data_IF_486164801368
#
_entry.id   IF_486164801368
#
_cell.length_a   1.000
_cell.length_b   1.000
_cell.length_c   1.000
_cell.angle_alpha   90.00
_cell.angle_beta   90.00
_cell.angle_gamma   90.00
#
_symmetry.space_group_name_H-M   'P 1'
#
loop_
_entity.id
_entity.type
_entity.pdbx_description
1 polymer ?
#
# COMPACT_ATOMS: atom_id res chain seq x y z
N UNK A 1 16.53 -20.68 -1.62
CA UNK A 1 15.82 -20.40 -0.69
C UNK A 1 15.13 -19.72 -2.17
N UNK A 2 13.48 -19.98 -1.84
CA UNK A 2 12.82 -19.38 -2.26
C UNK A 2 13.41 -17.49 -2.68
N UNK A 3 13.43 -16.87 -3.89
CA UNK A 3 13.62 -15.34 -4.45
C UNK A 3 12.88 -14.90 -3.18
N UNK A 4 12.68 -13.68 -2.92
CA UNK A 4 11.88 -12.68 -2.16
C UNK A 4 10.39 -12.45 -3.57
N UNK A 5 10.71 -11.95 -4.48
CA UNK A 5 9.24 -12.07 -5.46
C UNK A 5 8.89 -13.58 -5.10
N UNK A 6 9.18 -14.59 -5.41
CA UNK A 6 8.77 -15.67 -5.40
C UNK A 6 7.61 -16.08 -4.02
N UNK A 7 8.57 -15.37 -2.86
CA UNK A 7 7.59 -14.97 -1.47
C UNK A 7 6.51 -14.13 -2.16
N UNK A 8 6.45 -13.28 -2.61
CA UNK A 8 5.63 -12.10 -2.63
C UNK A 8 4.44 -12.94 -3.78
N UNK A 9 4.80 -13.27 -4.57
CA UNK A 9 4.18 -14.06 -5.60
C UNK A 9 2.75 -15.33 -4.85
N UNK A 10 3.91 -16.19 -4.01
CA UNK A 10 3.08 -16.91 -3.31
C UNK A 10 2.21 -16.62 -2.23
N UNK A 11 2.47 -15.17 -1.70
CA UNK A 11 1.45 -14.64 -0.55
C UNK A 11 0.18 -13.85 -1.31
N UNK A 12 0.72 -13.34 -2.42
CA UNK A 12 -0.82 -12.95 -3.24
C UNK A 12 -1.37 -13.97 -4.07
N UNK A 13 -1.05 -15.14 -4.43
CA UNK A 13 -1.55 -16.73 -5.00
C UNK A 13 -2.36 -17.14 -3.80
N UNK A 14 -1.91 -17.27 -2.27
CA UNK A 14 -2.54 -17.74 -1.34
C UNK A 14 -3.76 -16.78 -0.76
N UNK A 15 -3.37 -15.49 -0.51
CA UNK A 15 -3.94 -14.62 0.19
C UNK A 15 -4.81 -13.55 -0.76
N UNK A 16 -4.07 -12.92 -1.80
CA UNK A 16 -4.43 -12.40 -3.19
C UNK A 16 -6.51 -11.77 -2.85
N UNK A 17 -6.77 -13.31 -2.81
CA UNK A 17 -8.12 -13.28 -3.43
C UNK A 17 -9.32 -12.75 -2.72
N UNK A 18 -8.66 -12.91 -1.15
CA UNK A 18 -8.94 -12.51 -0.53
C UNK A 18 -10.05 -11.02 -0.42
N UNK A 19 -11.00 -10.44 -0.10
CA UNK A 19 -11.99 -9.28 -0.47
C UNK A 19 -10.93 -8.14 0.57
N UNK A 20 -10.78 -7.08 -0.13
CA UNK A 20 -9.79 -5.73 0.26
C UNK A 20 -11.41 -5.42 1.14
N UNK A 21 -10.77 -4.49 2.43
CA UNK A 21 -11.89 -4.29 3.39
C UNK A 21 -12.94 -3.37 3.28
N UNK A 22 -14.16 -3.70 2.75
CA UNK A 22 -15.55 -3.07 2.60
C UNK A 22 -15.32 -1.95 0.77
N UNK A 23 -14.38 -2.36 -0.10
CA UNK A 23 -14.27 -2.19 -0.58
C UNK A 23 -14.58 -3.31 -1.73
N UNK A 24 -15.01 -3.27 -3.34
CA UNK A 24 -15.68 -4.10 -4.40
C UNK A 24 -14.77 -4.79 -5.37
N UNK A 25 -13.43 -4.70 -4.58
CA UNK A 25 -11.97 -5.67 -5.23
C UNK A 25 -11.42 -6.41 -4.09
N UNK A 26 -10.76 -7.30 -4.65
CA UNK A 26 -9.96 -8.29 -3.81
C UNK A 26 -8.24 -7.21 -3.21
N UNK A 27 -7.99 -7.91 -2.32
CA UNK A 27 -6.32 -7.76 -1.51
C UNK A 27 -5.63 -7.09 -3.10
N UNK A 28 -5.38 -8.09 -4.46
CA UNK A 28 -4.86 -8.76 -5.20
C UNK A 28 -5.46 -7.55 -6.42
N UNK A 29 -6.41 -7.57 -6.51
CA UNK A 29 -7.21 -6.25 -8.09
C UNK A 29 -6.94 -5.05 -7.06
N UNK A 30 -6.90 -4.53 -5.57
CA UNK A 30 -6.64 -3.30 -5.54
C UNK A 30 -4.80 -3.44 -5.46
N UNK A 31 -3.80 -3.94 -5.08
CA UNK A 31 -2.24 -3.87 -5.74
C UNK A 31 -2.63 -3.79 -7.22
N UNK A 32 -2.56 -4.77 -8.03
CA UNK A 32 -2.68 -4.71 -9.67
C UNK A 32 -3.02 -2.95 -10.22
N UNK A 33 -4.57 -2.69 -9.74
CA UNK A 33 -4.89 -1.26 -10.04
C UNK A 33 -4.07 -0.07 -9.20
N UNK A 34 -3.12 -0.10 -8.35
CA UNK A 34 -2.20 0.70 -7.52
C UNK A 34 -1.00 0.80 -8.65
N UNK A 35 -0.70 -0.29 -8.98
CA UNK A 35 0.53 -0.74 -9.81
C UNK A 35 0.45 0.14 -11.74
N UNK A 36 -0.45 -0.22 -11.42
CA UNK A 36 -1.53 0.36 -13.09
C UNK A 36 -1.57 1.44 -13.23
N UNK A 37 -1.97 2.50 -12.16
CA UNK A 37 -2.27 3.92 -12.32
C UNK A 37 -1.31 4.02 -12.20
N UNK A 38 0.05 4.09 -11.30
CA UNK A 38 1.29 4.59 -11.35
C UNK A 38 1.99 4.20 -12.51
N UNK A 39 2.06 3.11 -13.29
CA UNK A 39 2.47 2.95 -14.61
C UNK A 39 1.46 3.67 -15.76
N UNK A 40 0.83 3.91 -15.59
CA UNK A 40 0.22 4.65 -16.62
C UNK A 40 0.02 6.33 -16.48
N UNK A 41 0.88 6.62 -15.45
CA UNK A 41 1.04 8.00 -14.95
C UNK A 41 2.94 8.00 -15.36
N UNK A 42 3.68 7.40 -16.07
CA UNK A 42 4.87 7.15 -16.29
C UNK A 42 5.76 7.08 -14.96
N UNK A 43 5.25 6.46 -14.16
CA UNK A 43 6.30 6.43 -13.14
C UNK A 43 7.28 5.58 -12.99
N UNK A 44 8.23 5.57 -12.21
CA UNK A 44 9.82 4.22 -12.40
C UNK A 44 9.36 2.94 -11.72
N UNK A 45 10.12 2.01 -12.10
CA UNK A 45 9.89 0.75 -11.49
C UNK A 45 9.69 0.35 -10.33
N UNK A 46 10.62 1.57 -9.40
CA UNK A 46 10.90 1.95 -8.17
C UNK A 46 9.43 2.12 -7.71
N UNK A 47 8.63 2.86 -8.24
CA UNK A 47 7.61 3.73 -7.25
C UNK A 47 6.15 2.65 -7.88
N UNK A 48 6.18 2.16 -8.97
CA UNK A 48 5.02 0.71 -9.43
C UNK A 48 5.39 -0.33 -9.16
N UNK A 49 6.61 -0.47 -8.47
CA UNK A 49 6.87 -1.51 -7.09
C UNK A 49 6.64 -1.51 -6.08
N UNK A 50 6.48 -0.02 -5.54
CA UNK A 50 6.05 0.48 -4.57
C UNK A 50 4.24 0.35 -3.95
N UNK A 51 4.23 1.08 -5.13
CA UNK A 51 2.32 1.26 -5.54
C UNK A 51 1.75 -0.73 -5.54
N UNK A 52 2.18 -1.93 -6.02
CA UNK A 52 1.91 -3.13 -6.16
C UNK A 52 2.16 -3.48 -4.61
N UNK A 53 3.44 -3.07 -3.51
CA UNK A 53 3.72 -3.70 -2.08
C UNK A 53 3.21 -2.73 -1.11
N UNK A 54 2.48 -2.05 -1.13
CA UNK A 54 2.28 -0.97 0.02
C UNK A 54 0.79 -1.87 0.88
N UNK A 55 0.50 -2.91 0.50
CA UNK A 55 -0.25 -3.08 1.07
C UNK A 55 -0.24 -4.83 1.57
N UNK A 56 0.76 -5.26 1.27
CA UNK A 56 1.39 -6.29 1.21
C UNK A 56 1.49 -6.82 2.87
N UNK A 57 1.65 -6.01 3.67
CA UNK A 57 1.48 -5.71 5.04
C UNK A 57 -0.09 -6.98 5.67
N UNK A 58 -0.97 -6.42 5.43
CA UNK A 58 -2.47 -6.86 5.23
C UNK A 58 -2.19 -8.21 4.99
N UNK A 59 -1.62 -8.97 3.80
CA UNK A 59 -1.42 -9.97 3.19
C UNK A 59 -0.18 -11.22 4.84
N UNK A 60 0.59 -10.62 4.52
CA UNK A 60 1.35 -10.99 6.04
C UNK A 60 0.83 -11.13 7.53
N UNK A 61 0.13 -9.61 7.98
CA UNK A 61 -0.60 -9.99 8.99
C UNK A 61 -1.84 -11.11 9.44
N UNK A 62 -2.79 -11.62 7.95
CA UNK A 62 -3.87 -12.51 7.82
C UNK A 62 -3.11 -13.68 8.18
N UNK A 63 -2.19 -14.63 8.30
CA UNK A 63 -1.56 -15.42 8.99
C UNK A 63 -1.70 -15.63 10.39
N UNK A 64 -1.79 -14.47 11.12
CA UNK A 64 -1.41 -14.53 12.58
C UNK A 64 -2.54 -14.55 13.03
N UNK A 65 -3.72 -14.21 12.75
CA UNK A 65 -4.95 -13.49 12.86
C UNK A 65 -6.02 -14.92 12.58
N UNK A 66 -6.75 -15.23 13.38
CA UNK A 66 -7.53 -16.04 13.04
C UNK A 66 -8.57 -15.45 11.99
N UNK A 67 -9.50 -16.49 11.43
CA UNK A 67 -10.74 -16.28 10.46
C UNK A 67 -11.49 -15.02 11.39
N UNK A 68 -11.63 -13.91 10.69
CA UNK A 68 -12.77 -13.00 11.45
C UNK A 68 -13.96 -12.45 10.39
N UNK A 69 -14.84 -12.38 10.88
CA UNK A 69 -16.10 -11.97 9.91
C UNK A 69 -16.05 -9.92 9.99
N UNK A 70 -15.37 -9.63 10.29
CA UNK A 70 -15.24 -8.23 10.49
C UNK A 70 -13.73 -7.66 10.22
N UNK A 71 -13.25 -6.67 9.64
CA UNK A 71 -12.18 -5.99 8.99
C UNK A 71 -11.38 -5.57 10.76
N UNK A 72 -10.11 -5.06 10.53
CA UNK A 72 -9.37 -4.16 11.62
C UNK A 72 -9.69 -3.27 12.29
N UNK A 73 -10.57 -2.42 11.29
CA UNK A 73 -11.07 -1.20 11.74
C UNK A 73 -12.36 -1.59 12.41
N UNK A 74 -13.03 -2.10 11.77
CA UNK A 74 -14.49 -2.26 12.78
C UNK A 74 -14.52 -2.70 14.07
N UNK A 75 -13.33 -3.64 14.40
CA UNK A 75 -12.63 -4.12 15.97
C UNK A 75 -12.12 -3.05 16.09
N UNK A 76 -11.78 -1.66 15.77
CA UNK A 76 -11.25 -0.54 16.31
C UNK A 76 -9.86 -0.29 16.38
N UNK A 77 -9.19 -1.62 15.67
CA UNK A 77 -7.36 -1.56 15.78
C UNK A 77 -7.00 -0.86 14.21
N UNK A 78 -5.90 -0.51 14.69
CA UNK A 78 -5.02 -0.06 13.40
C UNK A 78 -3.59 -1.16 13.23
N UNK A 79 -4.08 -1.96 12.27
CA UNK A 79 -3.04 -3.08 12.23
C UNK A 79 -1.63 -2.54 11.63
N UNK A 80 -1.14 -1.72 11.38
CA UNK A 80 -0.37 -1.34 10.92
C UNK A 80 0.86 -1.62 9.88
N UNK A 81 -0.38 -2.26 9.05
CA UNK A 81 0.25 -3.42 7.59
C UNK A 81 1.50 -2.47 7.00
N UNK A 82 1.36 -0.93 6.81
CA UNK A 82 2.53 0.07 6.32
C UNK A 82 3.74 -0.46 7.19
N UNK A 83 3.72 -0.75 8.20
CA UNK A 83 4.98 -0.93 8.91
C UNK A 83 5.29 -2.69 9.24
N UNK A 84 4.02 -3.38 8.64
CA UNK A 84 4.21 -4.71 9.14
C UNK A 84 5.43 -5.35 8.02
N UNK A 85 4.84 -5.09 6.79
CA UNK A 85 4.85 -5.08 5.30
C UNK A 85 7.04 -5.00 5.24
N UNK A 86 7.51 -3.93 6.61
CA UNK A 86 9.03 -3.19 6.06
C UNK A 86 10.09 -4.68 6.45
N UNK A 87 10.16 -5.38 7.76
CA UNK A 87 10.65 -6.05 8.59
C UNK A 87 10.70 -7.29 7.00
N UNK A 88 9.78 -7.32 6.42
CA UNK A 88 9.90 -8.58 4.89
C UNK A 88 10.40 -8.06 3.52
N UNK A 89 10.72 -6.69 3.76
CA UNK A 89 11.21 -6.45 2.44
C UNK A 89 12.30 -5.59 2.36
N UNK A 90 12.64 -5.11 3.45
CA UNK A 90 14.10 -4.20 3.94
C UNK A 90 15.68 -5.01 3.30
N UNK A 91 15.58 -6.00 3.35
CA UNK A 91 16.82 -6.62 3.01
C UNK A 91 16.73 -6.77 1.27
N UNK A 92 15.59 -6.69 0.96
CA UNK A 92 15.74 -6.85 -0.78
C UNK A 92 15.50 -5.71 -1.70
N UNK A 93 14.74 -4.58 -1.28
CA UNK A 93 14.85 -3.44 -2.05
C UNK A 93 14.84 -2.04 -1.56
N UNK A 94 15.03 -0.93 -1.91
CA UNK A 94 15.97 0.14 -2.04
C UNK A 94 15.49 0.85 -0.69
N UNK A 95 15.43 1.99 -0.19
CA UNK A 95 15.15 2.96 1.16
C UNK A 95 13.83 3.32 0.24
N UNK A 96 14.16 4.19 -0.97
CA UNK A 96 12.83 4.87 -1.69
C UNK A 96 11.46 4.18 -1.90
N UNK A 97 11.65 2.06 -2.15
CA UNK A 97 10.39 2.00 -2.14
C UNK A 97 9.75 1.54 -0.71
N UNK A 98 10.66 1.18 0.55
CA UNK A 98 9.96 1.20 1.65
C UNK A 98 9.86 2.44 2.24
N UNK A 99 10.48 3.65 2.10
CA UNK A 99 9.75 4.79 2.15
C UNK A 99 8.26 5.15 1.72
N UNK A 100 8.16 4.50 0.84
CA UNK A 100 7.09 4.81 0.20
C UNK A 100 5.72 3.61 0.86
N UNK A 101 6.09 2.69 0.70
CA UNK A 101 5.64 1.79 1.30
C UNK A 101 5.06 2.29 2.61
N UNK A 102 6.18 2.41 3.73
CA UNK A 102 5.96 2.67 5.29
C UNK A 102 5.40 4.10 5.20
N UNK A 103 5.34 4.56 4.65
CA UNK A 103 4.60 6.11 4.48
C UNK A 103 3.34 6.83 3.83
N UNK A 104 2.85 5.54 3.41
CA UNK A 104 1.31 5.89 2.76
C UNK A 104 0.20 6.03 3.76
N UNK A 105 0.00 5.64 5.10
CA UNK A 105 -0.90 5.67 5.75
C UNK A 105 -0.31 7.55 6.12
N UNK A 106 0.76 7.56 6.64
CA UNK A 106 0.89 9.44 6.89
C UNK A 106 0.72 10.26 5.65
N UNK A 107 0.66 9.72 4.36
CA UNK A 107 0.36 10.42 3.30
C UNK A 107 -1.45 10.77 3.62
N UNK A 108 -2.07 9.54 3.85
CA UNK A 108 -3.69 9.93 3.69
C UNK A 108 -3.58 11.45 5.04
N UNK A 109 -3.23 10.97 5.81
CA UNK A 109 -3.33 12.20 7.17
C UNK A 109 -3.04 13.36 6.50
N UNK A 110 -1.73 13.54 5.62
CA UNK A 110 -1.00 14.88 4.82
C UNK A 110 -2.08 15.25 3.89
N UNK A 111 -2.82 14.95 3.27
CA UNK A 111 -3.13 14.49 1.97
C UNK A 111 -4.83 15.23 2.63
N UNK A 112 -5.16 14.76 3.31
CA UNK A 112 -6.45 15.21 4.44
C UNK A 112 -6.27 16.51 5.38
N UNK A 113 -5.14 16.89 5.45
CA UNK A 113 -4.62 18.21 5.64
C UNK A 113 -4.71 19.19 4.68
N UNK A 114 -3.85 18.93 3.63
CA UNK A 114 -3.39 20.17 3.03
C UNK A 114 -4.09 19.89 1.66
N UNK A 115 -5.24 18.98 0.79
CA UNK A 115 -6.04 19.27 0.21
C UNK A 115 -7.21 19.56 0.31
N UNK A 116 -8.45 20.43 -0.26
CA UNK A 116 -9.39 20.50 0.50
C UNK A 116 -10.43 19.58 -0.37
N UNK A 117 -11.28 19.26 0.56
CA UNK A 117 -12.41 17.77 -0.16
C UNK A 117 -11.46 16.40 -0.02
N UNK A 118 -10.32 16.30 0.14
CA UNK A 118 -9.91 14.82 0.15
C UNK A 118 -10.12 13.85 1.18
N UNK A 119 -10.14 14.44 2.45
CA UNK A 119 -10.95 13.27 3.64
C UNK A 119 -12.21 13.24 3.09
N UNK A 120 -13.00 13.44 2.44
CA UNK A 120 -14.65 13.48 1.75
C UNK A 120 -14.92 12.27 0.53
N UNK A 121 -13.65 12.29 -0.06
CA UNK A 121 -13.13 11.38 -1.02
C UNK A 121 -12.84 10.12 -0.86
N UNK A 122 -12.41 10.12 0.80
CA UNK A 122 -11.79 8.57 1.14
C UNK A 122 -13.04 7.72 1.40
N UNK A 123 -13.00 6.15 1.18
CA UNK A 123 -13.95 5.18 1.58
C UNK A 123 -14.15 5.28 2.54
N UNK A 124 -15.07 4.63 3.13
CA UNK A 124 -15.87 4.69 5.00
C UNK A 124 -15.12 3.66 5.75
N UNK A 125 -13.72 2.50 4.73
CA UNK A 125 -12.85 2.09 5.60
C UNK A 125 -11.44 2.65 5.91
N UNK A 126 -11.61 3.81 4.59
CA UNK A 126 -10.28 4.57 4.66
C UNK A 126 -10.60 5.87 5.59
N UNK A 127 -11.77 5.99 6.34
CA UNK A 127 -12.25 7.43 7.46
C UNK A 127 -11.86 6.61 8.53
N UNK A 128 -12.68 5.57 8.86
CA UNK A 128 -12.69 4.87 10.00
C UNK A 128 -10.78 4.38 10.20
N UNK A 129 -10.14 3.79 9.73
CA UNK A 129 -8.55 3.68 9.75
C UNK A 129 -7.73 5.00 9.68
N UNK A 130 -8.45 6.19 9.52
CA UNK A 130 -8.04 7.41 9.32
C UNK A 130 -7.84 7.70 10.96
N UNK A 131 -9.23 7.61 11.52
CA UNK A 131 -9.25 7.95 13.12
C UNK A 131 -8.11 7.16 13.69
N UNK A 132 -8.66 6.16 13.73
CA UNK A 132 -7.01 5.16 14.62
C UNK A 132 -5.77 5.49 14.44
N UNK A 133 -5.58 5.77 13.22
CA UNK A 133 -4.33 5.92 12.76
C UNK A 133 -4.11 7.68 12.94
N UNK A 134 -4.55 8.10 14.25
CA UNK A 134 -4.15 9.53 14.71
C UNK A 134 -4.43 10.58 13.66
N UNK A 135 -5.40 10.52 13.73
CA UNK A 135 -6.46 11.43 12.53
C UNK A 135 -5.97 12.38 11.58
N UNK A 136 -6.62 13.13 11.16
CA UNK A 136 -5.82 14.23 9.83
C UNK A 136 -4.91 15.06 10.61
N UNK A 137 -3.50 15.00 10.16
CA UNK A 137 -2.16 15.63 10.61
C UNK A 137 -2.72 17.64 10.98
N UNK A 138 -1.78 17.38 12.13
CA UNK A 138 -1.57 19.20 11.95
C UNK A 138 -0.74 19.54 11.26
N UNK A 139 -0.56 21.23 11.30
CA UNK A 139 0.48 21.57 10.31
C UNK A 139 1.81 21.71 10.40
N UNK A 140 2.34 21.28 11.52
CA UNK A 140 3.14 20.86 11.90
C UNK A 140 3.84 19.32 11.92
N UNK A 141 3.00 18.18 12.07
CA UNK A 141 3.12 17.51 11.46
C UNK A 141 3.13 17.43 9.75
N UNK A 142 2.25 17.83 9.06
CA UNK A 142 2.55 17.77 7.73
C UNK A 142 3.61 18.23 7.00
N UNK A 143 4.08 19.48 7.89
CA UNK A 143 5.18 20.14 7.94
C UNK A 143 6.55 18.98 8.16
N UNK A 144 6.53 18.32 8.94
CA UNK A 144 7.24 17.73 9.36
C UNK A 144 7.45 16.24 8.54
N UNK A 145 6.37 15.49 8.10
CA UNK A 145 6.18 14.46 7.22
C UNK A 145 6.64 14.93 6.10
N UNK A 146 6.50 15.79 5.06
CA UNK A 146 6.85 15.85 4.01
C UNK A 146 8.81 15.99 4.11
N UNK A 147 9.37 16.05 4.70
CA UNK A 147 10.94 16.43 4.83
C UNK A 147 11.58 14.43 5.32
N UNK A 148 10.33 13.86 5.20
CA UNK A 148 10.77 12.36 5.83
C UNK A 148 11.20 11.66 4.07
N UNK A 149 12.20 11.10 4.24
CA UNK A 149 12.96 10.23 3.00
C UNK A 149 11.97 9.10 2.29
N UNK A 150 11.55 9.31 1.62
CA UNK A 150 9.84 8.46 0.53
C UNK A 150 8.78 9.22 0.74
N UNK A 151 8.71 10.29 1.83
CA UNK A 151 7.72 11.01 1.62
C UNK A 151 6.51 11.66 0.73
N UNK A 152 7.22 12.40 -0.34
CA UNK A 152 6.79 12.59 -1.88
C UNK A 152 6.75 11.56 -2.68
N UNK A 153 6.95 10.19 -2.62
CA UNK A 153 6.61 9.09 -3.38
C UNK A 153 5.19 8.28 -3.00
N UNK A 154 5.32 8.18 -1.14
CA UNK A 154 4.25 7.93 -0.63
C UNK A 154 2.87 9.01 -0.46
N UNK A 155 3.07 10.11 -1.02
CA UNK A 155 1.68 10.90 -1.11
C UNK A 155 1.43 10.83 -2.93
N UNK A 156 2.30 10.26 -3.73
CA UNK A 156 1.95 10.42 -4.44
C UNK A 156 1.08 8.78 -4.97
N UNK A 157 1.51 7.78 -4.05
CA UNK A 157 0.84 6.45 -3.93
C UNK A 157 -0.38 6.53 -3.77
N UNK A 158 -0.47 6.83 -2.41
CA UNK A 158 -1.58 7.50 -1.94
C UNK A 158 -2.65 7.89 -2.81
N UNK A 159 -2.58 8.41 -3.37
CA UNK A 159 -3.63 9.13 -4.30
C UNK A 159 -4.23 7.90 -5.46
N UNK A 160 -3.07 7.05 -5.83
CA UNK A 160 -3.55 5.88 -6.66
C UNK A 160 -4.25 4.73 -5.86
N UNK A 161 -3.43 4.67 -4.74
CA UNK A 161 -4.53 3.35 -3.80
C UNK A 161 -5.67 3.81 -3.68
N UNK A 162 -6.15 5.25 -3.41
CA UNK A 162 -7.47 5.66 -2.88
C UNK A 162 -8.32 5.77 -4.25
N UNK A 163 -7.71 5.69 -5.26
CA UNK A 163 -8.79 5.34 -7.06
C UNK A 163 -8.75 3.81 -6.96
N UNK A 164 -7.69 2.96 -6.95
CA UNK A 164 -7.43 1.26 -7.16
C UNK A 164 -8.98 0.76 -6.60
N UNK A 165 -9.92 1.50 -6.53
CA UNK A 165 -11.15 0.29 -5.88
C UNK A 165 -12.04 0.08 -6.66
N UNK A 166 -11.66 0.04 -8.64
CA UNK A 166 -12.58 -0.16 -9.00
C UNK A 166 -12.61 -1.37 -9.49
N UNK A 167 -14.57 -1.82 -9.39
CA UNK A 167 -14.84 -3.39 -9.88
C UNK A 167 -14.19 -3.61 -11.64
N UNK A 168 -14.12 -4.88 -11.95
CA UNK A 168 -13.80 -4.94 -12.94
C UNK A 168 -12.95 -4.60 -13.96
N UNK A 169 -12.00 -3.13 -13.30
CA UNK A 169 -11.23 -2.64 -14.17
C UNK A 169 -9.86 -3.92 -14.38
N UNK A 170 -9.79 -3.43 -15.83
CA UNK A 170 -8.72 -5.12 -16.79
C UNK A 170 -7.27 -4.05 -16.02
N UNK A 171 -6.17 -4.77 -15.84
CA UNK A 171 -5.01 -4.45 -15.56
C UNK A 171 -4.46 -5.73 -15.93
N UNK A 172 -2.77 -5.24 -16.02
CA UNK A 172 -1.65 -6.60 -16.47
C UNK A 172 -1.77 -7.61 -14.97
N UNK A 173 -1.06 -8.88 -15.85
CA UNK A 173 -1.58 -9.21 -14.23
C UNK A 173 -0.42 -9.22 -13.62
N UNK A 174 -0.46 -10.06 -12.20
CA UNK A 174 0.91 -10.16 -10.74
C UNK A 174 2.51 -10.10 -11.88
N UNK A 175 2.05 -11.49 -12.87
CA UNK A 175 3.57 -11.14 -13.14
C UNK A 175 4.63 -10.44 -14.06
N UNK A 176 3.21 -8.98 -14.49
CA UNK A 176 3.79 -8.03 -15.47
C UNK A 176 4.63 -7.26 -14.69
N UNK A 177 3.90 -6.80 -13.57
CA UNK A 177 4.64 -6.53 -11.86
C UNK A 177 5.49 -6.54 -11.50
N UNK A 178 5.79 -7.98 -11.51
CA UNK A 178 6.82 -8.61 -10.62
C UNK A 178 7.84 -8.53 -11.57
N UNK A 179 8.04 -8.52 -12.76
CA UNK A 179 8.87 -8.09 -13.91
C UNK A 179 10.05 -6.93 -13.76
N UNK A 180 8.71 -5.97 -13.41
CA UNK A 180 9.44 -4.14 -13.09
C UNK A 180 10.10 -4.91 -11.12
N UNK A 181 9.25 -5.36 -10.61
CA UNK A 181 10.14 -5.60 -9.51
C UNK A 181 11.01 -6.04 -9.32
N UNK A 182 11.49 -7.00 -10.07
CA UNK A 182 12.65 -7.56 -10.25
C UNK A 182 13.77 -6.87 -10.45
N UNK A 183 13.68 -5.83 -11.37
CA UNK A 183 14.31 -4.52 -11.94
C UNK A 183 14.73 -3.85 -10.84
N UNK A 184 14.15 -3.79 -9.72
CA UNK A 184 14.41 -3.15 -8.57
C UNK A 184 15.10 -3.54 -6.93
N UNK A 185 14.64 -5.22 -7.23
CA UNK A 185 15.41 -5.84 -6.51
C UNK A 185 17.10 -5.67 -6.10
N UNK A 186 17.39 -5.51 -5.05
CA UNK A 186 19.22 -4.96 -4.80
C UNK A 186 20.03 -6.17 -5.00
N UNK A 187 21.00 -6.02 -5.67
CA UNK A 187 21.83 -7.21 -6.26
C UNK A 187 22.20 -7.95 -4.68
N UNK A 188 22.32 -9.30 -4.92
CA UNK A 188 22.77 -9.95 -4.13
C UNK A 188 24.46 -9.75 -3.61
N UNK A 189 24.84 -9.06 -2.42
CA UNK A 189 26.13 -8.85 -2.17
C UNK A 189 26.92 -10.26 -2.27
#
# INVERSE_FOLDING_TARGET
MPTILEDIHQLFAARGAAQYDGEPVTQLEHALQTAHLAEHAGADDELVTACLLHDIGHLLLAERESPHDDTPTLRGMDDRHQLAALPFLREHFKPRVLGAIGGHVDAKRYLCRTREGYHDRLSEDSKRSLQLQGGVFSEDEAKAFVLRPGARDAIVLRVWDDLAKQQGLETPPLAHFLERAARCVNAAA
#
